data_IF_162015793177
#
_entry.id   IF_162015793177
#
_cell.length_a   1.000
_cell.length_b   1.000
_cell.length_c   1.000
_cell.angle_alpha   90.00
_cell.angle_beta   90.00
_cell.angle_gamma   90.00
#
_symmetry.space_group_name_H-M   'P 1'
#
loop_
_entity.id
_entity.type
_entity.pdbx_description
1 polymer ?
#
# COMPACT_ATOMS: atom_id res chain seq x y z
N UNK A 1 12.58 -13.44 -5.01
CA UNK A 1 12.81 -12.11 -5.36
C UNK A 1 13.67 -11.71 -3.84
N UNK A 2 15.04 -10.93 -4.02
CA UNK A 2 15.23 -10.24 -2.54
C UNK A 2 14.76 -8.72 -2.37
N UNK A 3 14.80 -8.43 -1.24
CA UNK A 3 13.89 -6.85 -1.15
C UNK A 3 14.61 -5.62 -1.73
N UNK A 4 15.61 -5.88 -1.74
CA UNK A 4 16.16 -4.39 -2.76
C UNK A 4 15.49 -4.72 -3.97
N UNK A 5 15.58 -5.71 -4.72
CA UNK A 5 14.71 -5.81 -6.28
C UNK A 5 13.57 -5.69 -5.71
N UNK A 6 12.79 -6.03 -5.10
CA UNK A 6 11.16 -6.01 -4.75
C UNK A 6 10.74 -4.62 -5.09
N UNK A 7 11.33 -3.82 -3.85
CA UNK A 7 11.10 -2.85 -3.84
C UNK A 7 11.47 -2.07 -4.70
N UNK A 8 12.43 -1.88 -5.70
CA UNK A 8 12.95 -1.20 -6.66
C UNK A 8 11.31 -1.52 -7.69
N UNK A 9 11.24 -2.74 -7.86
CA UNK A 9 9.95 -2.75 -8.65
C UNK A 9 8.88 -2.06 -8.63
N UNK A 10 8.29 -2.43 -7.27
CA UNK A 10 7.56 -1.29 -6.55
C UNK A 10 7.16 -0.11 -7.11
N UNK A 11 8.55 0.85 -6.74
CA UNK A 11 8.57 2.25 -6.77
C UNK A 11 8.93 2.67 -7.82
N UNK A 12 9.81 1.92 -8.61
CA UNK A 12 9.53 2.20 -10.05
C UNK A 12 8.35 2.30 -10.70
N UNK A 13 7.37 1.16 -10.49
CA UNK A 13 6.09 1.16 -10.94
C UNK A 13 5.16 2.37 -10.30
N UNK A 14 5.40 2.84 -9.47
CA UNK A 14 4.41 3.94 -8.61
C UNK A 14 4.75 4.71 -9.08
N UNK A 15 6.11 5.12 -8.93
CA UNK A 15 6.95 6.66 -9.80
C UNK A 15 6.50 6.80 -11.31
N UNK A 16 6.18 5.78 -12.21
CA UNK A 16 6.00 6.22 -13.83
C UNK A 16 4.56 6.36 -13.74
N UNK A 17 3.74 5.92 -12.44
CA UNK A 17 1.97 6.08 -12.52
C UNK A 17 1.89 7.14 -12.53
N UNK A 18 2.51 8.33 -11.83
CA UNK A 18 1.77 9.99 -11.34
C UNK A 18 0.54 10.04 -10.90
N UNK A 19 0.57 8.49 -10.06
CA UNK A 19 -0.13 8.80 -8.81
C UNK A 19 -1.88 7.66 -9.02
N UNK A 20 -1.69 7.32 -10.63
CA UNK A 20 -2.71 6.61 -11.03
C UNK A 20 -2.48 5.18 -10.67
N UNK A 21 -3.48 4.50 -10.51
CA UNK A 21 -3.63 3.12 -9.72
C UNK A 21 -3.25 1.80 -10.51
N UNK A 22 -4.61 2.05 -11.87
CA UNK A 22 -4.63 1.57 -13.08
C UNK A 22 -3.01 1.63 -13.59
N UNK A 23 -2.59 2.87 -13.82
CA UNK A 23 -0.87 2.57 -14.63
C UNK A 23 0.10 2.14 -13.96
N UNK A 24 0.14 2.22 -12.44
CA UNK A 24 1.16 1.74 -11.68
C UNK A 24 0.63 -0.24 -12.30
N UNK A 25 -0.69 -0.37 -12.21
CA UNK A 25 -1.02 -2.00 -12.53
C UNK A 25 -0.35 -2.57 -13.77
N UNK A 26 -0.84 -1.29 -14.60
CA UNK A 26 0.00 -1.78 -16.14
C UNK A 26 1.51 -1.90 -16.30
N UNK A 27 2.36 -1.18 -15.42
CA UNK A 27 3.47 -1.03 -14.83
C UNK A 27 4.49 -2.07 -14.44
N UNK A 28 3.16 -2.65 -13.19
CA UNK A 28 3.89 -3.69 -12.82
C UNK A 28 3.54 -4.58 -13.59
N UNK A 29 2.65 -4.62 -14.42
CA UNK A 29 2.42 -5.75 -14.76
C UNK A 29 3.07 -6.26 -16.57
N UNK A 30 3.58 -5.59 -16.84
CA UNK A 30 4.41 -5.08 -18.19
C UNK A 30 5.70 -5.80 -17.38
N UNK A 31 6.23 -5.34 -16.44
CA UNK A 31 7.82 -5.05 -15.51
C UNK A 31 7.87 -6.91 -15.28
N UNK A 32 7.12 -7.53 -14.84
CA UNK A 32 6.52 -9.00 -13.92
C UNK A 32 6.58 -9.77 -15.28
N UNK A 33 5.96 -9.36 -16.27
CA UNK A 33 5.49 -10.10 -17.38
C UNK A 33 7.02 -9.80 -18.29
N UNK A 34 7.78 -9.67 -18.24
CA UNK A 34 9.67 -9.41 -19.16
C UNK A 34 10.26 -10.35 -18.07
N UNK A 35 10.04 -11.29 -16.65
CA UNK A 35 10.76 -12.06 -15.62
C UNK A 35 10.89 -13.27 -15.93
N UNK A 36 11.75 -14.26 -15.66
CA UNK A 36 11.42 -15.52 -15.57
C UNK A 36 10.30 -15.77 -14.13
N UNK A 37 9.60 -16.86 -14.68
CA UNK A 37 8.50 -17.21 -13.97
C UNK A 37 9.10 -17.65 -12.36
N UNK A 38 10.02 -18.18 -12.14
CA UNK A 38 10.44 -18.02 -11.00
C UNK A 38 10.77 -16.85 -10.46
N UNK A 39 10.76 -16.05 -11.02
CA UNK A 39 10.95 -14.46 -10.53
C UNK A 39 9.17 -13.53 -9.84
N UNK A 40 8.46 -14.31 -10.83
CA UNK A 40 7.43 -13.65 -10.93
C UNK A 40 6.82 -14.51 -9.70
N UNK A 41 6.75 -15.71 -9.23
CA UNK A 41 6.26 -16.05 -8.38
C UNK A 41 6.99 -16.38 -6.95
N UNK A 42 8.55 -15.21 -7.18
CA UNK A 42 9.72 -14.95 -6.08
C UNK A 42 8.80 -13.52 -5.51
N UNK A 43 8.53 -12.64 -6.38
CA UNK A 43 7.70 -11.03 -5.61
C UNK A 43 6.48 -11.23 -5.30
N UNK A 44 6.00 -12.24 -5.70
CA UNK A 44 4.42 -12.90 -5.16
C UNK A 44 4.59 -13.21 -3.05
N UNK A 45 5.76 -13.97 -3.63
CA UNK A 45 6.19 -14.32 -1.65
C UNK A 45 6.49 -13.18 -1.31
N UNK A 46 7.76 -12.25 -2.09
CA UNK A 46 7.74 -10.92 -1.09
C UNK A 46 6.68 -10.10 -0.70
N UNK A 47 5.90 -9.85 -2.09
CA UNK A 47 4.86 -8.78 -1.52
C UNK A 47 4.09 -9.41 -0.53
N UNK A 48 3.72 -10.81 -0.03
CA UNK A 48 2.74 -11.47 0.35
C UNK A 48 3.83 -11.37 2.11
N UNK A 49 4.65 -11.91 1.60
CA UNK A 49 6.16 -11.21 3.31
C UNK A 49 5.18 -10.08 3.99
N UNK A 50 5.68 -8.73 3.26
CA UNK A 50 6.10 -7.42 3.26
C UNK A 50 4.48 -7.17 3.48
N UNK A 51 3.57 -7.68 3.24
CA UNK A 51 1.95 -7.44 3.75
C UNK A 51 1.78 -8.15 5.04
N UNK A 52 2.18 -9.43 5.18
CA UNK A 52 1.78 -9.85 6.45
C UNK A 52 2.31 -9.20 7.69
N UNK A 53 3.50 -8.65 7.13
CA UNK A 53 4.64 -7.83 8.52
C UNK A 53 3.64 -6.69 9.19
N UNK A 54 2.81 -6.58 8.55
CA UNK A 54 1.61 -4.61 8.57
C UNK A 54 0.57 -5.66 9.42
N UNK A 55 0.49 -6.91 9.62
CA UNK A 55 -1.03 -7.75 10.54
C UNK A 55 -0.67 -7.61 11.96
N UNK A 56 -1.21 -6.22 12.36
CA UNK A 56 -1.15 -5.33 13.66
C UNK A 56 -2.45 -4.83 14.21
N UNK A 57 -2.54 -5.24 15.24
CA UNK A 57 -3.85 -4.67 15.94
C UNK A 57 -3.96 -3.01 16.03
N UNK A 58 -2.94 -2.26 16.12
CA UNK A 58 -2.91 -0.92 15.66
C UNK A 58 -3.17 -0.16 14.53
N UNK A 59 -2.42 -0.75 13.32
CA UNK A 59 -2.46 -0.70 12.28
C UNK A 59 -4.25 -0.84 11.96
N UNK A 60 -5.02 -2.06 12.06
CA UNK A 60 -6.02 -2.44 11.85
C UNK A 60 -7.03 -1.07 12.70
N UNK A 61 -6.88 -0.81 14.17
CA UNK A 61 -7.40 0.16 14.85
C UNK A 61 -7.44 1.78 13.59
N UNK A 62 -6.45 1.68 13.50
CA UNK A 62 -5.94 3.29 12.41
C UNK A 62 -6.75 2.70 11.27
N UNK A 63 -7.22 1.86 10.58
CA UNK A 63 -7.87 1.39 9.37
C UNK A 63 -9.33 1.37 9.70
N UNK A 64 -9.39 0.67 10.75
CA UNK A 64 -10.89 0.80 11.47
C UNK A 64 -11.38 2.80 11.31
N UNK A 65 -10.81 3.56 11.98
CA UNK A 65 -10.65 4.84 12.15
C UNK A 65 -10.90 5.80 10.57
N UNK A 66 -10.37 5.32 10.05
CA UNK A 66 -10.08 6.06 8.75
C UNK A 66 -11.08 5.55 8.03
N UNK A 67 -11.22 4.50 7.73
CA UNK A 67 -12.64 3.86 6.84
C UNK A 67 -13.79 3.56 7.16
N UNK A 68 -14.05 4.40 8.65
CA UNK A 68 -15.47 4.22 9.07
C UNK A 68 -16.37 2.80 9.92
N UNK A 69 -14.70 1.57 9.58
CA UNK A 69 -15.11 0.34 9.89
C UNK A 69 -14.11 -0.78 8.84
N UNK A 70 -13.67 -1.72 9.10
CA UNK A 70 -12.99 -2.24 8.73
C UNK A 70 -13.13 -4.20 8.75
N UNK A 71 -13.59 -4.58 7.51
CA UNK A 71 -13.59 -5.95 8.03
C UNK A 71 -12.03 -6.41 7.62
N UNK A 72 -11.75 -7.95 7.94
CA UNK A 72 -10.69 -8.83 7.15
C UNK A 72 -10.37 -8.27 5.85
N UNK A 73 -11.25 -8.42 5.02
CA UNK A 73 -11.02 -8.42 2.99
C UNK A 73 -10.25 -6.95 3.39
N UNK A 74 -11.51 -5.80 3.98
CA UNK A 74 -10.55 -4.68 3.73
C UNK A 74 -9.60 -4.36 4.67
N UNK A 75 -8.81 -4.94 5.62
CA UNK A 75 -7.54 -4.74 6.25
C UNK A 75 -6.77 -5.35 5.49
N UNK A 76 -6.98 -6.45 5.04
CA UNK A 76 -6.20 -7.36 3.58
C UNK A 76 -5.68 -6.40 2.16
N UNK A 77 -7.06 -5.27 2.08
CA UNK A 77 -6.82 -4.78 1.01
C UNK A 77 -5.74 -3.11 1.34
N UNK A 78 -6.09 -2.79 2.52
CA UNK A 78 -5.28 -2.21 3.22
C UNK A 78 -3.93 -2.23 3.30
N UNK A 79 -3.46 -2.98 3.92
CA UNK A 79 -1.98 -3.50 3.63
C UNK A 79 -1.77 -3.77 2.64
N UNK A 80 -1.87 -4.25 1.76
CA UNK A 80 -1.73 -4.42 -0.01
C UNK A 80 -1.64 -3.16 -0.31
N UNK A 81 -2.61 -1.97 0.00
CA UNK A 81 -2.02 -1.08 -0.49
C UNK A 81 -0.85 -0.18 0.10
N UNK A 82 -0.69 -0.03 1.28
CA UNK A 82 0.20 0.40 1.76
C UNK A 82 1.81 0.05 1.17
N UNK A 83 1.97 -1.57 0.72
CA UNK A 83 3.36 -1.96 -0.20
C UNK A 83 3.32 -1.30 -1.44
N UNK A 84 1.63 -1.11 -2.00
CA UNK A 84 2.10 -0.67 -3.17
C UNK A 84 2.32 0.81 -3.47
N UNK A 85 2.58 1.71 -2.01
CA UNK A 85 2.87 2.79 -2.05
C UNK A 85 4.38 2.96 -1.84
N UNK A 86 5.04 1.72 -1.73
CA UNK A 86 6.60 1.56 -1.92
C UNK A 86 7.27 1.75 -0.62
N UNK A 87 8.42 1.38 -0.87
CA UNK A 87 8.96 1.01 0.48
C UNK A 87 9.40 1.88 1.74
N UNK A 88 9.15 3.75 1.58
CA UNK A 88 9.58 4.39 2.10
C UNK A 88 8.12 4.26 3.23
N UNK A 89 7.07 4.17 2.65
CA UNK A 89 5.67 4.65 3.14
C UNK A 89 5.38 3.46 4.14
N UNK A 90 5.89 2.08 3.15
CA UNK A 90 5.70 1.22 4.27
C UNK A 90 6.69 0.74 5.43
N UNK A 91 7.98 1.42 5.37
CA UNK A 91 8.76 1.45 6.06
C UNK A 91 8.24 2.41 7.81
N UNK A 92 7.83 3.68 7.27
CA UNK A 92 6.52 4.70 8.20
C UNK A 92 5.50 4.05 8.51
N UNK A 93 5.03 3.52 7.64
CA UNK A 93 3.48 3.13 8.57
C UNK A 93 3.94 2.16 9.54
N UNK A 94 4.75 0.79 9.38
CA UNK A 94 5.22 -0.49 10.05
C UNK A 94 6.07 0.17 11.23
N UNK A 95 6.62 1.08 11.30
CA UNK A 95 7.46 1.86 12.32
C UNK A 95 6.55 2.65 13.38
N UNK A 96 5.10 3.40 12.63
CA UNK A 96 4.28 4.42 13.42
C UNK A 96 3.35 4.03 12.62
N UNK A 97 2.21 3.45 13.13
CA UNK A 97 0.97 3.44 12.36
C UNK A 97 -0.46 4.16 12.90
N UNK A 98 -0.20 4.92 13.80
CA UNK A 98 -0.75 5.74 14.05
C UNK A 98 -0.36 7.33 13.44
N UNK A 99 1.04 7.21 12.65
CA UNK A 99 1.23 8.79 11.80
C UNK A 99 0.15 8.82 10.75
N UNK A 100 -0.70 7.19 10.15
CA UNK A 100 -1.82 6.99 9.27
C UNK A 100 -3.18 8.32 9.85
N UNK A 101 -3.12 8.16 11.16
CA UNK A 101 -4.73 8.63 11.89
C UNK A 101 -4.97 9.79 11.79
N UNK A 102 -3.07 10.48 12.22
CA UNK A 102 -3.10 11.92 12.84
C UNK A 102 -2.53 12.89 11.75
N UNK A 103 -3.37 11.87 10.30
CA UNK A 103 -2.59 12.75 8.58
C UNK A 103 -1.11 13.18 9.06
N UNK A 104 -0.10 12.37 9.10
CA UNK A 104 1.42 13.21 9.09
C UNK A 104 2.06 12.20 7.96
N UNK A 105 1.00 11.21 7.26
CA UNK A 105 1.46 10.67 5.86
C UNK A 105 0.48 11.13 5.09
N UNK A 106 1.18 11.57 4.39
CA UNK A 106 0.33 12.21 3.18
C UNK A 106 0.05 10.69 2.37
N UNK A 107 -1.01 11.13 1.67
CA UNK A 107 -1.89 9.76 0.48
C UNK A 107 -1.05 9.99 -0.48
N UNK A 108 -0.56 9.97 -0.92
CA UNK A 108 0.18 9.86 -2.31
C UNK A 108 -0.77 9.30 -3.55
N UNK A 109 -1.44 8.63 -2.95
CA UNK A 109 -2.58 7.78 -4.23
C UNK A 109 -4.17 8.19 -3.84
N UNK A 110 -4.73 9.42 -4.71
CA UNK A 110 -5.52 9.94 -5.05
C UNK A 110 -6.83 8.61 -5.01
N UNK A 111 -6.80 7.40 -4.48
CA UNK A 111 -7.44 6.42 -4.54
C UNK A 111 -8.93 6.34 -3.32
N UNK A 112 -7.88 6.58 -2.41
CA UNK A 112 -8.66 6.30 -1.05
C UNK A 112 -9.61 7.41 -0.97
N UNK A 113 -9.13 8.38 -1.47
CA UNK A 113 -9.98 9.30 -1.27
C UNK A 113 -10.84 9.71 -2.34
N UNK A 114 -10.96 8.76 -3.27
CA UNK A 114 -11.70 8.77 -4.89
C UNK A 114 -12.46 7.21 -4.13
N UNK A 115 -12.01 6.12 -3.42
CA UNK A 115 -13.15 5.00 -3.11
C UNK A 115 -14.04 5.92 -1.39
N UNK A 116 -13.57 6.32 -1.16
CA UNK A 116 -14.05 6.65 0.44
C UNK A 116 -14.20 8.09 0.68
N UNK A 117 -15.06 9.53 -0.10
CA UNK A 117 -15.04 10.20 -0.17
C UNK A 117 -15.72 11.11 0.58
N UNK A 118 -16.46 10.29 1.75
CA UNK A 118 -16.69 10.86 3.21
C UNK A 118 -15.91 11.20 3.98
N UNK A 119 -14.23 10.60 3.74
CA UNK A 119 -12.69 11.56 4.33
C UNK A 119 -12.59 12.28 4.41
N UNK A 120 -13.23 13.44 4.79
CA UNK A 120 -12.81 14.92 4.62
C UNK A 120 -12.04 14.90 5.98
N UNK A 121 -10.80 15.68 5.79
CA UNK A 121 -10.09 15.83 7.37
C UNK A 121 -10.94 16.92 8.24
N UNK A 122 -11.86 16.16 9.59
CA UNK A 122 -11.98 16.68 10.80
C UNK A 122 -13.11 18.11 10.53
N UNK A 123 -14.04 17.42 10.38
CA UNK A 123 -15.46 18.72 10.49
C UNK A 123 -15.99 18.17 11.34
N UNK A 124 -15.34 17.69 12.80
CA UNK A 124 -16.05 18.01 13.83
C UNK A 124 -15.27 19.16 14.89
N UNK A 125 -16.31 20.48 14.21
CA UNK A 125 -17.17 21.41 14.73
C UNK A 125 -17.86 21.87 13.91
#
# INVERSE_FOLDING_TARGET
MDDERFWNLIDQSGSSAGGSVEDQTETLTTALAGLPTQEIAASYVAFAAHRDELYSWDLWGAAYLLMGGCSDDCFTDFRSWIVAQGQAYFEAVRSDPQALADGRLEDDGHALRARYPRLSPLSYW
#
